data_IF_084893087989
#
_entry.id   IF_084893087989
#
_cell.length_a   1.000
_cell.length_b   1.000
_cell.length_c   1.000
_cell.angle_alpha   90.00
_cell.angle_beta   90.00
_cell.angle_gamma   90.00
#
_symmetry.space_group_name_H-M   'P 1'
#
loop_
_entity.id
_entity.type
_entity.pdbx_description
1 polymer ?
#
# COMPACT_ATOMS: atom_id res chain seq x y z
N UNK A 1 3.19 -25.74 5.93
CA UNK A 1 3.41 -25.05 5.14
C UNK A 1 2.42 -24.60 4.14
N UNK A 2 2.44 -23.74 3.85
CA UNK A 2 0.82 -22.54 3.03
C UNK A 2 1.35 -21.93 2.07
N UNK A 3 1.50 -21.96 1.02
CA UNK A 3 1.98 -20.87 0.09
C UNK A 3 1.01 -20.36 -1.23
N UNK A 4 0.66 -19.24 -1.63
CA UNK A 4 -0.40 -18.76 -2.69
C UNK A 4 0.09 -17.51 -3.34
N UNK A 5 0.38 -17.72 -4.64
CA UNK A 5 0.74 -16.12 -5.49
C UNK A 5 -0.32 -15.91 -6.33
N UNK A 6 -0.71 -14.79 -6.48
CA UNK A 6 -1.72 -14.48 -7.58
C UNK A 6 -0.91 -14.83 -8.63
N UNK A 7 -1.44 -15.33 -9.41
CA UNK A 7 -0.87 -16.13 -11.05
C UNK A 7 -0.10 -14.78 -12.15
N UNK A 8 0.31 -14.84 -12.23
CA UNK A 8 1.00 -13.82 -13.41
C UNK A 8 1.58 -12.65 -12.86
N UNK A 9 1.37 -12.35 -11.60
CA UNK A 9 1.90 -11.00 -10.75
C UNK A 9 3.31 -11.37 -10.06
N UNK A 10 4.24 -10.05 -10.64
CA UNK A 10 5.80 -9.83 -10.01
C UNK A 10 6.03 -8.62 -10.28
N UNK A 11 6.51 -8.30 -8.77
CA UNK A 11 6.83 -6.73 -9.36
C UNK A 11 7.76 -6.34 -10.26
N UNK A 12 8.45 -7.08 -10.16
CA UNK A 12 9.52 -6.77 -11.54
C UNK A 12 8.71 -6.97 -12.91
N UNK A 13 7.91 -6.90 -13.17
CA UNK A 13 7.10 -7.17 -14.78
C UNK A 13 5.75 -6.29 -14.56
N UNK A 14 4.97 -5.96 -13.06
CA UNK A 14 4.14 -5.56 -12.65
C UNK A 14 4.27 -4.51 -12.15
N UNK A 15 5.08 -4.04 -11.90
CA UNK A 15 5.17 -2.80 -10.55
C UNK A 15 5.82 -1.79 -11.75
N UNK A 16 5.69 -0.35 -11.30
CA UNK A 16 6.15 0.70 -11.67
C UNK A 16 8.18 0.35 -11.69
N UNK A 17 9.11 0.66 -12.66
CA UNK A 17 10.24 0.60 -12.30
C UNK A 17 10.76 1.96 -11.93
N UNK A 18 10.14 2.74 -11.44
CA UNK A 18 10.47 4.24 -11.30
C UNK A 18 10.15 4.28 -9.26
N UNK A 19 11.44 4.93 -8.28
CA UNK A 19 10.83 4.41 -6.94
C UNK A 19 9.30 5.78 -7.27
N UNK A 20 8.99 5.29 -5.66
CA UNK A 20 7.93 6.67 -5.53
C UNK A 20 8.29 7.79 -4.55
N UNK A 21 9.83 8.60 -5.67
CA UNK A 21 10.23 9.51 -5.16
C UNK A 21 9.79 10.69 -6.48
N UNK A 22 8.71 11.45 -5.46
CA UNK A 22 8.53 12.65 -6.72
C UNK A 22 9.41 14.21 -6.45
N UNK A 23 10.20 14.52 -8.18
CA UNK A 23 10.25 16.66 -7.56
C UNK A 23 9.48 17.35 -7.00
N UNK A 24 9.43 18.38 -6.42
CA UNK A 24 8.68 19.32 -5.47
C UNK A 24 7.26 19.88 -6.75
N UNK A 25 6.05 19.72 -6.45
CA UNK A 25 5.54 20.27 -7.47
C UNK A 25 3.86 20.06 -6.89
N UNK A 26 3.22 20.70 -7.19
CA UNK A 26 1.68 20.55 -7.11
C UNK A 26 1.28 19.44 -6.98
N UNK A 27 0.21 18.32 -6.11
CA UNK A 27 -0.35 17.08 -7.02
C UNK A 27 -1.89 17.40 -7.80
N UNK A 28 -1.81 18.60 -8.62
CA UNK A 28 -3.11 19.06 -9.17
C UNK A 28 -3.64 20.04 -8.20
N UNK A 29 -4.02 21.13 -8.05
CA UNK A 29 -5.26 21.96 -7.52
C UNK A 29 -6.07 21.60 -8.47
N UNK A 30 -7.23 21.37 -7.87
CA UNK A 30 -8.33 21.03 -7.81
C UNK A 30 -9.61 22.40 -7.67
N UNK A 31 -9.68 23.60 -8.02
CA UNK A 31 -10.46 25.05 -7.76
C UNK A 31 -10.06 25.15 -6.83
N UNK A 32 -11.17 26.28 -6.34
CA UNK A 32 -11.29 26.69 -4.92
C UNK A 32 -11.88 26.23 -3.73
N UNK A 33 -12.91 24.88 -4.05
CA UNK A 33 -13.78 24.35 -2.87
C UNK A 33 -12.59 22.41 -2.81
N UNK A 34 -11.84 22.69 -2.73
CA UNK A 34 -11.01 21.39 -2.67
C UNK A 34 -10.68 21.00 -0.94
N UNK A 35 -11.16 19.84 -1.18
CA UNK A 35 -11.36 19.32 0.05
C UNK A 35 -9.94 18.95 0.76
N UNK A 36 -9.10 18.54 -0.01
CA UNK A 36 -7.58 18.25 0.43
C UNK A 36 -6.61 18.67 1.36
N UNK A 37 -7.27 19.72 2.10
CA UNK A 37 -6.81 20.78 3.01
C UNK A 37 -5.51 19.64 4.43
N UNK A 38 -5.93 18.12 4.26
CA UNK A 38 -5.21 17.82 4.92
C UNK A 38 -3.79 16.64 4.40
N UNK A 39 -2.79 17.39 4.29
CA UNK A 39 -1.33 16.30 4.04
C UNK A 39 -1.56 16.22 2.54
N UNK A 40 -2.40 16.36 1.93
CA UNK A 40 -2.04 16.08 0.10
C UNK A 40 -2.45 16.44 -0.70
N UNK A 41 -1.20 17.39 0.03
CA UNK A 41 -0.72 18.79 -1.27
C UNK A 41 0.65 19.15 -1.71
N UNK A 42 1.41 18.20 -1.51
CA UNK A 42 2.78 17.97 -2.07
C UNK A 42 2.99 16.56 -2.52
N UNK A 43 3.43 16.65 -3.87
CA UNK A 43 3.86 15.42 -4.35
C UNK A 43 5.18 14.69 -3.53
N UNK A 44 5.97 15.41 -3.11
CA UNK A 44 6.91 15.19 -1.96
C UNK A 44 7.30 13.96 -0.84
N UNK A 45 5.91 14.11 -0.50
CA UNK A 45 4.81 13.51 0.33
C UNK A 45 4.91 11.78 -0.37
N UNK A 46 4.61 11.68 -1.39
CA UNK A 46 4.72 10.14 -2.49
C UNK A 46 3.26 10.36 -2.66
N UNK A 47 3.49 9.50 -3.81
CA UNK A 47 2.39 9.11 -4.15
C UNK A 47 2.02 7.21 -4.11
N UNK A 48 2.24 6.42 -3.21
CA UNK A 48 2.43 5.10 -3.00
C UNK A 48 1.49 4.87 -3.42
N UNK A 49 0.13 5.25 -2.82
CA UNK A 49 -1.62 4.71 -2.93
C UNK A 49 -1.84 5.06 -4.25
N UNK A 50 -1.29 5.92 -5.44
CA UNK A 50 -1.80 6.27 -6.58
C UNK A 50 -0.83 5.53 -7.59
N UNK A 51 0.33 4.90 -7.46
CA UNK A 51 1.14 4.02 -7.74
C UNK A 51 0.79 2.31 -7.46
N UNK A 52 0.11 2.37 -6.32
CA UNK A 52 -0.14 0.69 -5.98
C UNK A 52 -1.67 0.38 -6.95
N UNK A 53 -2.26 1.57 -6.50
CA UNK A 53 -3.56 1.39 -7.63
C UNK A 53 -3.36 1.35 -8.72
N UNK A 54 -2.84 2.18 -9.63
CA UNK A 54 -2.35 2.37 -11.35
C UNK A 54 -1.80 0.74 -11.12
N UNK A 55 -0.51 -0.17 -10.84
CA UNK A 55 -0.39 -0.62 -11.07
C UNK A 55 -1.08 -1.91 -10.66
N UNK A 56 -2.03 -1.72 -10.05
CA UNK A 56 -3.19 -3.17 -9.85
C UNK A 56 -4.10 -2.70 -11.34
N UNK A 57 -4.36 -1.78 -11.56
CA UNK A 57 -5.38 -1.76 -12.49
C UNK A 57 -4.49 -2.07 -13.79
N UNK A 58 -3.55 -1.57 -14.23
CA UNK A 58 -2.68 -1.93 -15.60
C UNK A 58 -2.53 -3.59 -15.14
N UNK A 59 -2.29 -4.44 -14.23
CA UNK A 59 -2.35 -5.47 -14.01
C UNK A 59 -4.24 -6.24 -14.56
N UNK A 60 -4.95 -5.91 -13.82
CA UNK A 60 -6.01 -6.33 -13.76
C UNK A 60 -6.77 -6.19 -15.38
N UNK A 61 -6.27 -5.24 -15.87
CA UNK A 61 -6.51 -4.74 -17.57
C UNK A 61 -5.58 -5.77 -18.94
N UNK A 62 -4.56 -6.45 -18.01
CA UNK A 62 -3.94 -6.81 -19.01
C UNK A 62 -3.04 -5.96 -19.59
N UNK A 63 -2.89 -4.48 -19.20
CA UNK A 63 -2.06 -3.48 -20.12
C UNK A 63 -0.47 -3.80 -19.63
N UNK A 64 0.32 -3.52 -20.13
CA UNK A 64 2.05 -4.33 -19.56
C UNK A 64 2.13 -2.42 -19.07
N UNK A 65 3.03 -2.70 -17.80
CA UNK A 65 3.71 -1.49 -17.27
C UNK A 65 4.66 -1.10 -18.25
N UNK A 66 4.61 0.23 -18.04
CA UNK A 66 5.79 1.47 -18.90
C UNK A 66 7.21 0.80 -18.48
N UNK A 67 8.06 1.09 -19.59
CA UNK A 67 9.04 0.25 -18.99
C UNK A 67 10.08 1.55 -18.51
N UNK A 68 9.59 3.02 -18.53
CA UNK A 68 10.55 4.02 -18.15
C UNK A 68 10.26 3.37 -16.50
N UNK A 69 11.80 4.02 -16.04
CA UNK A 69 12.85 4.08 -14.85
C UNK A 69 12.38 5.28 -14.18
N UNK A 70 11.77 6.56 -15.15
CA UNK A 70 11.95 7.87 -14.23
C UNK A 70 10.26 7.89 -14.45
N UNK A 71 9.68 8.79 -13.42
CA UNK A 71 8.37 8.55 -12.79
C UNK A 71 7.81 9.92 -14.13
N UNK A 72 6.82 9.73 -13.97
CA UNK A 72 6.00 10.94 -15.38
C UNK A 72 6.27 12.08 -15.05
N UNK A 73 6.47 13.00 -16.38
CA UNK A 73 6.64 14.51 -15.96
C UNK A 73 5.54 14.90 -15.07
N UNK A 74 5.72 15.80 -14.68
CA UNK A 74 4.47 16.74 -13.72
C UNK A 74 3.28 17.27 -14.71
N UNK A 75 2.08 17.21 -14.69
CA UNK A 75 0.86 17.55 -15.59
C UNK A 75 0.82 16.85 -16.93
N UNK A 76 1.42 15.52 -16.64
CA UNK A 76 1.72 14.46 -18.12
C UNK A 76 -0.12 13.73 -17.83
N UNK A 77 -0.57 13.03 -18.56
CA UNK A 77 -1.66 12.47 -18.64
C UNK A 77 -1.49 11.27 -17.26
N UNK A 78 -0.43 10.39 -17.62
CA UNK A 78 0.21 9.81 -17.01
C UNK A 78 0.39 9.95 -15.16
N UNK A 79 0.95 11.38 -14.95
CA UNK A 79 1.13 11.98 -14.03
C UNK A 79 -0.48 11.98 -12.85
N UNK A 80 -1.72 12.75 -13.88
CA UNK A 80 -2.48 13.02 -13.43
C UNK A 80 -3.27 11.88 -13.28
N UNK A 81 -3.38 10.93 -13.58
CA UNK A 81 -3.79 9.13 -13.48
C UNK A 81 -3.28 8.62 -12.62
N UNK A 82 -1.84 9.01 -11.81
CA UNK A 82 -1.36 8.47 -10.65
C UNK A 82 -2.32 9.59 -9.80
N UNK A 83 -2.11 10.81 -9.66
CA UNK A 83 -2.81 11.47 -8.94
C UNK A 83 -4.07 11.08 -8.12
N UNK A 84 -4.83 11.49 -9.61
CA UNK A 84 -6.10 10.67 -9.44
C UNK A 84 -6.71 9.52 -8.27
N UNK A 85 -5.63 8.01 -9.02
CA UNK A 85 -5.52 6.79 -8.04
C UNK A 85 -5.02 7.02 -6.67
N UNK A 86 -4.36 8.42 -6.39
CA UNK A 86 -3.64 8.58 -5.01
C UNK A 86 -5.24 8.88 -4.25
N UNK A 87 -5.97 9.64 -4.77
CA UNK A 87 -7.26 10.46 -4.02
C UNK A 87 -8.28 9.12 -3.89
N UNK A 88 -8.63 8.32 -5.09
CA UNK A 88 -9.42 7.40 -4.91
C UNK A 88 -8.51 6.18 -3.57
N UNK A 89 -7.71 6.08 -3.65
CA UNK A 89 -6.77 5.45 -2.83
C UNK A 89 -7.34 5.53 -1.31
N UNK A 90 -7.48 6.65 -0.93
CA UNK A 90 -7.66 7.17 0.43
C UNK A 90 -9.17 6.86 0.41
N UNK A 91 -10.16 6.71 -0.09
CA UNK A 91 -11.82 6.49 -0.27
C UNK A 91 -12.61 7.06 0.38
N UNK A 92 -12.56 8.56 0.07
CA UNK A 92 -12.44 9.95 0.62
C UNK A 92 -11.72 10.23 2.29
N UNK A 93 -12.73 10.21 3.27
CA UNK A 93 -12.17 10.59 4.83
C UNK A 93 -11.83 9.22 5.40
N UNK A 94 -12.36 7.49 4.59
CA UNK A 94 -12.25 6.12 5.55
C UNK A 94 -11.04 5.99 5.56
N UNK A 95 -9.82 6.35 4.79
CA UNK A 95 -8.74 5.47 4.66
C UNK A 95 -8.05 6.20 5.53
N UNK A 96 -7.76 7.94 5.95
CA UNK A 96 -7.36 8.32 6.63
C UNK A 96 -7.75 8.40 8.02
N UNK A 97 -8.75 8.70 8.04
CA UNK A 97 -9.46 8.07 9.42
C UNK A 97 -8.67 6.78 10.26
N UNK A 98 -8.97 5.59 9.21
CA UNK A 98 -8.56 4.43 9.51
C UNK A 98 -6.90 4.34 9.79
N UNK A 99 -6.27 5.13 9.28
CA UNK A 99 -4.91 4.92 9.47
C UNK A 99 -4.23 5.88 10.73
N UNK A 100 -5.41 7.19 10.84
CA UNK A 100 -5.14 7.42 11.99
C UNK A 100 -5.50 7.10 13.50
N UNK A 101 -6.72 6.53 13.45
CA UNK A 101 -7.22 5.55 14.58
C UNK A 101 -5.70 4.42 15.07
N UNK A 102 -5.45 3.92 14.26
CA UNK A 102 -4.22 2.53 13.84
C UNK A 102 -2.91 3.17 14.33
N UNK A 103 -3.00 4.06 14.16
CA UNK A 103 -1.65 4.70 14.21
C UNK A 103 -1.49 5.50 15.90
N UNK A 104 -3.28 6.63 16.54
CA UNK A 104 -3.34 6.58 17.35
C UNK A 104 -3.62 6.09 18.70
N UNK A 105 -4.04 4.80 18.46
CA UNK A 105 -4.63 3.76 19.32
C UNK A 105 -4.43 2.80 19.77
N UNK A 106 -2.94 2.52 18.63
CA UNK A 106 -2.17 1.51 18.50
C UNK A 106 -1.27 1.35 19.83
N UNK A 107 -1.44 2.23 20.91
CA UNK A 107 -0.51 2.20 22.50
C UNK A 107 -1.47 2.55 23.57
N UNK A 108 -1.22 2.10 24.79
CA UNK A 108 -1.86 2.05 25.62
C UNK A 108 -3.34 2.32 26.04
N UNK A 109 -4.32 2.32 24.98
CA UNK A 109 -5.55 2.52 25.47
C UNK A 109 -6.38 1.26 24.74
N UNK A 110 -6.16 0.13 23.91
CA UNK A 110 -7.05 -0.59 22.92
C UNK A 110 -6.22 -1.68 22.64
N UNK A 111 -5.44 -2.13 23.13
CA UNK A 111 -4.57 -3.78 22.13
C UNK A 111 -3.35 -3.92 21.53
N UNK A 112 -2.83 -4.88 21.30
CA UNK A 112 -1.82 -4.99 20.91
C UNK A 112 -2.24 -5.14 19.27
N UNK A 113 -1.15 -4.10 18.77
CA UNK A 113 -1.63 -3.71 16.88
C UNK A 113 -1.37 -4.95 15.95
N UNK A 114 -0.30 -5.85 16.53
CA UNK A 114 -0.15 -7.03 15.71
C UNK A 114 -1.37 -8.11 15.53
N UNK A 115 -1.68 -8.36 16.77
CA UNK A 115 -3.29 -9.20 16.97
C UNK A 115 -4.39 -8.28 16.46
N UNK A 116 -3.83 -7.11 16.56
CA UNK A 116 -5.58 -6.67 15.71
C UNK A 116 -4.72 -6.64 14.02
N UNK A 117 -4.05 -6.65 13.37
CA UNK A 117 -3.74 -7.10 11.82
C UNK A 117 -4.17 -8.47 12.05
N UNK A 118 -3.26 -9.48 12.38
CA UNK A 118 -3.39 -10.89 12.15
C UNK A 118 -5.35 -11.47 12.50
N UNK A 119 -6.08 -11.05 13.43
CA UNK A 119 -7.30 -11.63 13.51
C UNK A 119 -8.69 -11.06 12.74
N UNK A 120 -8.04 -9.70 12.29
CA UNK A 120 -9.01 -8.84 11.42
C UNK A 120 -8.86 -8.65 10.22
N UNK A 121 -7.08 -8.25 9.90
CA UNK A 121 -7.01 -8.26 8.54
C UNK A 121 -6.69 -9.17 7.84
N UNK A 122 -6.01 -10.43 8.19
CA UNK A 122 -4.75 -11.32 7.59
C UNK A 122 -6.17 -12.54 7.12
N UNK A 123 -7.53 -12.64 8.23
CA UNK A 123 -8.57 -12.97 7.02
C UNK A 123 -8.64 -12.45 5.78
N UNK A 124 -9.20 -11.27 6.03
CA UNK A 124 -9.70 -10.42 4.29
C UNK A 124 -8.37 -10.75 3.59
N UNK A 125 -7.17 -10.39 3.28
CA UNK A 125 -6.29 -10.37 2.53
C UNK A 125 -6.22 -12.13 1.89
N UNK A 126 -5.95 -12.80 2.56
CA UNK A 126 -6.18 -14.08 1.84
C UNK A 126 -7.36 -14.24 1.83
N UNK A 127 -8.00 -14.28 1.87
CA UNK A 127 -9.95 -14.83 1.15
C UNK A 127 -9.36 -14.31 -0.56
N UNK A 128 -9.11 -12.57 -0.35
CA UNK A 128 -8.81 -12.11 -1.70
C UNK A 128 -7.62 -12.92 -2.70
N UNK A 129 -6.54 -13.59 -1.93
CA UNK A 129 -5.33 -13.44 -2.78
C UNK A 129 -5.53 -15.21 -2.85
N UNK A 130 -5.82 -16.08 -2.12
CA UNK A 130 -6.50 -16.90 -2.37
C UNK A 130 -7.66 -17.31 -3.95
N UNK A 131 -8.31 -16.17 -3.99
CA UNK A 131 -9.06 -15.80 -5.18
C UNK A 131 -8.47 -15.05 -6.09
N UNK A 132 -7.19 -15.24 -6.14
CA UNK A 132 -5.96 -14.52 -7.20
C UNK A 132 -6.44 -13.29 -7.27
N UNK A 133 -7.14 -12.21 -6.40
CA UNK A 133 -6.64 -10.95 -6.22
C UNK A 133 -5.81 -10.21 -5.97
N UNK A 134 -4.57 -8.92 -5.96
CA UNK A 134 -4.05 -8.28 -5.69
C UNK A 134 -4.81 -7.73 -4.45
N UNK A 135 -3.85 -7.16 -3.55
CA UNK A 135 -4.65 -6.84 -1.77
C UNK A 135 -3.65 -5.12 -1.86
N UNK A 136 -4.07 -4.64 -2.41
CA UNK A 136 -3.39 -3.12 -1.68
C UNK A 136 -3.74 -2.80 -0.09
N UNK A 137 -2.68 -2.74 0.69
CA UNK A 137 -2.13 -2.62 2.14
C UNK A 137 -2.04 -1.38 2.21
N UNK A 138 -2.65 -0.73 3.26
CA UNK A 138 -2.01 0.52 4.52
C UNK A 138 -1.21 -0.18 5.21
N UNK A 139 0.36 0.69 5.57
CA UNK A 139 1.00 -0.18 6.26
C UNK A 139 1.37 1.48 7.84
N UNK A 140 1.05 0.69 8.65
CA UNK A 140 1.53 2.04 9.84
C UNK A 140 2.83 1.49 9.93
N UNK A 141 3.55 3.37 10.14
CA UNK A 141 5.07 2.92 10.12
C UNK A 141 5.25 3.59 11.51
N UNK A 142 4.45 4.44 11.84
CA UNK A 142 4.58 5.40 13.25
C UNK A 142 3.61 5.52 14.10
N UNK A 143 3.66 5.66 15.64
CA UNK A 143 2.82 5.93 16.32
C UNK A 143 2.72 6.99 16.96
N UNK A 144 2.04 8.08 16.75
CA UNK A 144 1.70 9.05 16.92
C UNK A 144 -0.12 9.88 16.59
N UNK A 145 -0.15 10.84 17.87
CA UNK A 145 -2.15 11.40 17.30
C UNK A 145 -2.26 12.19 16.73
N UNK A 146 -1.17 12.72 16.07
CA UNK A 146 -1.06 14.13 15.31
C UNK A 146 -1.48 13.67 13.41
N UNK A 147 -2.75 14.23 13.18
CA UNK A 147 -3.22 13.92 11.67
C UNK A 147 -2.19 13.87 10.68
N UNK A 148 -1.22 15.15 10.88
CA UNK A 148 -0.34 16.00 9.75
C UNK A 148 1.13 14.50 9.81
N UNK A 149 0.78 13.38 10.68
CA UNK A 149 1.49 12.71 10.28
C UNK A 149 1.27 11.23 9.45
N UNK A 150 0.15 11.46 8.87
CA UNK A 150 -0.21 10.23 8.07
C UNK A 150 0.40 10.35 7.09
N UNK A 151 1.33 10.88 6.37
CA UNK A 151 2.13 10.88 5.29
C UNK A 151 3.30 9.92 5.42
N UNK A 152 3.70 9.73 6.96
CA UNK A 152 4.54 8.75 7.07
C UNK A 152 4.47 7.29 7.22
N UNK A 153 2.88 7.11 6.95
CA UNK A 153 2.26 5.86 6.68
C UNK A 153 2.46 5.86 4.93
N UNK A 154 2.35 4.05 5.05
CA UNK A 154 2.84 3.87 3.53
C UNK A 154 1.30 2.89 2.69
N UNK A 155 1.66 2.84 1.27
CA UNK A 155 0.84 1.56 0.85
C UNK A 155 1.91 0.88 0.13
N UNK A 156 1.14 -0.18 -0.32
CA UNK A 156 2.01 -1.75 -1.01
C UNK A 156 0.54 -2.11 -1.55
N UNK A 157 0.87 -2.81 -2.38
CA UNK A 157 0.26 -4.10 -3.05
C UNK A 157 0.78 -5.66 -2.07
N UNK A 158 -0.40 -6.26 -1.91
CA UNK A 158 0.54 -7.47 -1.48
C UNK A 158 -0.13 -8.55 -2.70
N UNK A 159 0.20 -9.67 -3.21
CA UNK A 159 0.76 -10.26 -4.47
C UNK A 159 0.86 -11.88 -4.06
N UNK A 160 1.24 -12.29 -2.62
CA UNK A 160 1.13 -13.57 -2.00
C UNK A 160 1.16 -13.68 -1.09
N UNK A 161 1.74 -15.21 -0.23
CA UNK A 161 1.62 -15.13 1.38
C UNK A 161 2.44 -16.74 1.24
N UNK A 162 2.75 -17.01 2.44
CA UNK A 162 3.55 -17.85 3.25
C UNK A 162 2.85 -17.89 4.59
N UNK A 163 2.21 -19.41 5.27
CA UNK A 163 2.35 -19.33 6.25
C UNK A 163 2.94 -20.86 7.30
N UNK A 164 3.65 -20.37 7.31
CA UNK A 164 4.93 -21.98 7.98
C UNK A 164 4.59 -22.26 10.11
N UNK A 165 3.82 -21.75 10.56
CA UNK A 165 3.58 -21.97 11.74
C UNK A 165 4.56 -21.22 12.56
N UNK A 166 5.33 -20.90 12.39
CA UNK A 166 6.29 -19.58 12.83
C UNK A 166 5.81 -17.78 12.71
N UNK A 167 4.84 -18.15 11.62
CA UNK A 167 4.70 -16.37 10.76
C UNK A 167 3.49 -16.43 9.43
N UNK A 168 3.11 -15.41 9.71
CA UNK A 168 2.38 -15.23 8.14
C UNK A 168 3.12 -14.29 7.66
N UNK A 169 3.60 -14.42 6.08
CA UNK A 169 4.14 -13.62 5.11
C UNK A 169 3.89 -13.26 4.02
N UNK A 170 3.75 -12.07 3.86
CA UNK A 170 2.87 -11.66 2.26
C UNK A 170 4.06 -11.40 1.70
N UNK A 171 4.11 -11.32 0.69
CA UNK A 171 4.99 -11.06 -0.29
C UNK A 171 4.00 -9.74 -0.95
N UNK A 172 5.27 -8.38 -1.20
CA UNK A 172 4.84 -7.48 -1.38
C UNK A 172 5.19 -6.61 -2.63
N UNK A 173 4.23 -5.84 -3.94
CA UNK A 173 5.32 -4.76 -4.15
C UNK A 173 4.95 -3.65 -3.52
N UNK A 174 6.13 -2.76 -3.53
CA UNK A 174 6.49 -1.72 -2.78
C UNK A 174 6.96 -0.60 -3.62
N UNK A 175 6.46 0.56 -3.92
CA UNK A 175 6.57 1.58 -5.19
C UNK A 175 7.92 2.12 -4.38
N UNK A 176 8.03 2.07 -3.21
CA UNK A 176 9.56 2.88 -2.33
C UNK A 176 10.92 1.51 -2.98
N UNK A 177 10.37 0.68 -3.21
CA UNK A 177 11.55 -0.58 -4.08
C UNK A 177 11.42 -1.02 -5.32
N UNK A 178 11.38 -0.13 -5.95
CA UNK A 178 10.57 -1.09 -7.93
C UNK A 178 11.90 -2.35 -7.71
N UNK A 179 11.29 -3.15 -8.82
CA UNK A 179 12.07 -4.30 -9.48
C UNK A 179 12.63 -5.21 -8.23
N UNK A 180 11.75 -5.43 -7.08
CA UNK A 180 12.21 -6.21 -6.23
C UNK A 180 11.45 -7.29 -5.55
N UNK A 181 11.05 -8.52 -6.39
CA UNK A 181 9.90 -9.51 -6.45
C UNK A 181 10.59 -10.14 -4.86
N UNK A 182 11.52 -9.97 -4.03
CA UNK A 182 11.99 -10.01 -2.60
C UNK A 182 11.31 -9.55 -1.50
N UNK A 183 10.79 -8.49 -1.52
CA UNK A 183 9.45 -7.61 0.09
C UNK A 183 8.96 -8.25 0.21
N UNK A 184 8.63 -8.64 1.52
CA UNK A 184 8.12 -8.98 1.78
C UNK A 184 7.58 -8.42 3.28
N UNK A 185 6.58 -8.45 4.13
CA UNK A 185 6.10 -8.18 5.66
C UNK A 185 5.77 -9.56 6.16
N UNK A 186 5.98 -9.63 7.22
CA UNK A 186 5.74 -10.73 8.36
C UNK A 186 5.30 -10.64 9.10
N UNK A 187 4.18 -11.38 10.08
CA UNK A 187 3.53 -11.26 10.72
C UNK A 187 4.33 -12.28 12.05
N UNK A 188 5.41 -12.11 12.81
CA UNK A 188 5.69 -13.42 13.70
C UNK A 188 5.30 -13.80 14.89
N UNK A 189 4.81 -15.05 15.10
CA UNK A 189 4.59 -16.17 16.06
C UNK A 189 4.81 -16.47 16.84
N UNK A 190 4.32 -16.50 18.56
CA UNK A 190 5.35 -17.46 19.34
C UNK A 190 4.69 -18.66 19.02
N UNK A 191 5.27 -19.67 19.76
CA UNK A 191 4.36 -21.54 19.96
C UNK A 191 2.88 -21.47 20.56
N UNK A 192 2.94 -20.36 21.08
CA UNK A 192 1.24 -19.96 21.23
C UNK A 192 0.35 -19.73 19.79
N UNK A 193 1.17 -19.45 19.11
CA UNK A 193 0.47 -19.09 17.95
C UNK A 193 -0.12 -17.47 18.32
N UNK A 194 0.80 -16.78 19.17
CA UNK A 194 0.14 -15.31 19.61
C UNK A 194 1.33 -13.98 18.36
N UNK A 195 0.98 -13.09 18.23
CA UNK A 195 1.90 -12.01 17.59
C UNK A 195 2.58 -11.65 18.31
N UNK A 196 4.03 -11.53 17.97
CA UNK A 196 4.92 -10.60 18.84
C UNK A 196 6.05 -9.99 17.89
N UNK A 197 5.42 -9.62 16.36
CA UNK A 197 5.38 -8.26 16.03
C UNK A 197 5.48 -8.12 14.96
N UNK A 198 6.07 -7.59 13.85
CA UNK A 198 6.05 -7.37 12.40
C UNK A 198 7.12 -7.05 11.98
N UNK A 199 7.64 -7.37 10.87
CA UNK A 199 8.73 -6.87 10.21
C UNK A 199 8.48 -6.83 8.42
N UNK A 200 9.29 -5.33 8.08
CA UNK A 200 10.00 -5.80 6.45
C UNK A 200 11.16 -6.45 6.36
N UNK A 201 10.99 -7.01 5.45
CA UNK A 201 12.78 -7.37 4.60
C UNK A 201 13.59 -6.10 4.17
N UNK A 202 12.78 -5.15 4.31
CA UNK A 202 13.41 -3.29 3.81
C UNK A 202 14.15 -3.05 5.26
N UNK A 203 13.60 -3.52 6.44
CA UNK A 203 14.06 -3.08 7.68
C UNK A 203 13.55 -1.53 7.93
N UNK A 204 12.69 -1.56 7.20
CA UNK A 204 11.52 -0.02 7.66
C UNK A 204 10.53 -0.72 9.08
N UNK A 205 10.17 0.41 9.65
CA UNK A 205 9.49 0.05 10.67
C UNK A 205 7.79 -0.24 10.03
N UNK A 206 7.58 -1.37 10.81
CA UNK A 206 6.21 -1.61 10.94
C UNK A 206 5.48 -1.92 12.00
N UNK A 207 4.21 -1.40 12.18
CA UNK A 207 3.58 -1.30 13.06
C UNK A 207 2.12 -2.36 13.53
N UNK A 208 1.87 -2.18 11.84
CA UNK A 208 0.56 -3.11 11.71
C UNK A 208 0.06 -3.00 10.22
N UNK A 209 -0.67 -4.00 9.63
CA UNK A 209 -1.11 -3.06 8.32
C UNK A 209 -2.11 -3.43 8.21
N UNK A 210 -3.32 -2.96 7.22
CA UNK A 210 -4.87 -2.99 6.76
C UNK A 210 -4.84 -3.54 5.45
N UNK A 211 -6.28 -4.17 5.21
CA UNK A 211 -6.39 -4.47 4.07
C UNK A 211 -7.43 -2.64 3.20
N UNK A 212 -6.88 -2.04 2.51
CA UNK A 212 -7.69 -1.24 1.60
C UNK A 212 -8.59 -1.68 0.86
N UNK A 213 -9.68 -0.67 0.53
CA UNK A 213 -10.61 -0.67 0.03
C UNK A 213 -10.18 -0.67 -2.01
N UNK A 214 -10.13 -1.80 -2.54
CA UNK A 214 -9.91 -1.65 -4.15
C UNK A 214 -11.24 -1.97 -4.86
N UNK A 215 -11.24 -1.11 -6.36
CA UNK A 215 -11.91 -0.96 -7.29
C UNK A 215 -10.80 -0.96 -8.50
N UNK A 216 -11.09 -1.78 -8.98
CA UNK A 216 -10.53 -1.64 -10.70
C UNK A 216 -10.81 -0.34 -11.23
N UNK A 217 -9.71 0.38 -12.19
CA UNK A 217 -10.57 1.92 -12.69
C UNK A 217 -9.76 0.77 -13.92
N UNK A 218 -9.86 2.19 -15.15
CA UNK A 218 -9.76 1.83 -16.13
C UNK A 218 -8.38 2.68 -17.33
N UNK A 219 -7.17 2.09 -17.35
CA UNK A 219 -6.14 2.45 -17.33
C UNK A 219 -5.88 3.74 -18.67
N UNK A 220 -6.56 4.23 -19.19
CA UNK A 220 -6.82 4.83 -20.21
C UNK A 220 -5.60 5.69 -20.69
N UNK A 221 -5.03 6.08 -19.80
CA UNK A 221 -4.11 7.47 -19.34
C UNK A 221 -2.77 6.48 -20.01
N UNK A 222 -2.40 4.79 -19.98
CA UNK A 222 -1.37 4.53 -19.75
C UNK A 222 -1.46 3.18 -21.60
N UNK A 223 -2.26 3.37 -21.98
CA UNK A 223 -2.46 2.97 -23.54
C UNK A 223 -2.01 4.28 -24.35
#
# INVERSE_FOLDING_TARGET
MTEKVVPGFAPTIHGFHFANAWPSGPTVKFGPLDPRIVGVGDARNGLCGGMVYSAADLFAAGVPIPPDREPPANGSQQFKSIVRRQVESLYWLSVPVRFWLRMALGGSLGGDRARSTLQREWPKARAELDAGRLVPLGLIRISAVNPFQLTNNHQVIAYGYAEDGAGVTLRIYDPNWPDRDDVSITIHLDDALRPTGLSQTTGEALLAWFALPYRPSDPRAWR
#
